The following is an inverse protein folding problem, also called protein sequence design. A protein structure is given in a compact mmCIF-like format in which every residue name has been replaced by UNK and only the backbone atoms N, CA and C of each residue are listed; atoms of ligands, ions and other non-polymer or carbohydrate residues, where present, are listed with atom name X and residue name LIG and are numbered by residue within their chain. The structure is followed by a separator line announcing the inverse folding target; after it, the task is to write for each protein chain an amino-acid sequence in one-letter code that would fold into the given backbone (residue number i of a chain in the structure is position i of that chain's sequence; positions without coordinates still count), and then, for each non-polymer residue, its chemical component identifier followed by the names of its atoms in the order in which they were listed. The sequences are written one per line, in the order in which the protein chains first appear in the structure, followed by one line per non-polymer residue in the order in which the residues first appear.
data_IF_119338413663
#
_entry.id   IF_119338413663
#
_cell.length_a   1.000
_cell.length_b   1.000
_cell.length_c   1.000
_cell.angle_alpha   90.00
_cell.angle_beta   90.00
_cell.angle_gamma   90.00
#
_symmetry.space_group_name_H-M   'P 1'
#
loop_
_entity.id
_entity.type
_entity.pdbx_description
1 polymer ?
#
# COMPACT_ATOMS: atom_id res chain seq x y z
N UNK A 1 -30.17 22.79 -17.09
CA UNK A 1 -29.36 23.34 -15.07
C UNK A 1 -28.09 23.43 -15.84
N UNK A 2 -27.10 24.40 -16.15
CA UNK A 2 -25.79 24.34 -16.76
C UNK A 2 -24.87 24.11 -14.97
N UNK A 3 -24.46 22.83 -15.22
CA UNK A 3 -23.36 22.37 -13.96
C UNK A 3 -22.32 23.45 -14.23
N UNK A 4 -22.07 24.71 -13.41
CA UNK A 4 -21.29 25.28 -13.07
C UNK A 4 -19.79 24.22 -12.95
N UNK A 5 -19.04 24.96 -13.93
CA UNK A 5 -17.53 24.34 -13.47
C UNK A 5 -17.22 24.46 -12.42
N UNK A 6 -16.20 23.88 -11.71
CA UNK A 6 -15.57 24.20 -10.62
C UNK A 6 -14.54 25.21 -11.13
N UNK A 7 -14.02 25.99 -9.81
CA UNK A 7 -12.24 26.78 -10.44
C UNK A 7 -11.40 25.60 -9.79
N UNK A 8 -10.49 26.01 -10.32
CA UNK A 8 -8.95 25.07 -10.13
C UNK A 8 -8.52 24.67 -8.54
N UNK A 9 -8.99 25.69 -7.79
CA UNK A 9 -8.80 25.55 -6.69
C UNK A 9 -10.18 24.64 -6.10
N UNK A 10 -11.53 24.70 -5.99
CA UNK A 10 -12.22 23.90 -6.08
C UNK A 10 -11.66 22.15 -6.11
N UNK A 11 -11.56 21.89 -7.47
CA UNK A 11 -11.14 20.79 -8.11
C UNK A 11 -9.92 19.78 -7.02
N UNK A 12 -8.70 20.71 -7.01
CA UNK A 12 -7.44 20.62 -5.92
C UNK A 12 -8.44 20.27 -4.63
N UNK A 13 -9.00 20.83 -4.30
CA UNK A 13 -9.31 20.44 -2.52
C UNK A 13 -10.05 19.05 -2.87
N UNK A 14 -11.29 18.68 -3.84
CA UNK A 14 -11.59 17.73 -4.46
C UNK A 14 -10.81 16.67 -4.14
N UNK A 15 -9.77 16.67 -5.29
CA UNK A 15 -8.95 15.31 -5.60
C UNK A 15 -8.24 15.54 -4.37
N UNK A 16 -7.85 16.17 -3.51
CA UNK A 16 -6.94 15.58 -2.43
C UNK A 16 -7.78 15.58 -1.19
N UNK A 17 -9.16 15.75 -1.24
CA UNK A 17 -10.17 14.75 -0.22
C UNK A 17 -10.58 13.04 -0.79
N UNK A 18 -10.46 13.27 -2.01
CA UNK A 18 -11.00 11.76 -2.78
C UNK A 18 -9.15 10.89 -2.69
N UNK A 19 -7.83 11.23 -2.77
CA UNK A 19 -6.77 10.66 -2.77
C UNK A 19 -7.36 10.56 -0.92
N UNK A 20 -7.45 11.38 -0.21
CA UNK A 20 -7.38 11.20 1.27
C UNK A 20 -8.65 9.92 1.52
N UNK A 21 -9.26 9.55 0.94
CA UNK A 21 -10.57 8.83 0.92
C UNK A 21 -10.04 7.33 0.85
N UNK A 22 -9.56 7.45 -0.77
CA UNK A 22 -8.75 6.09 -0.93
C UNK A 22 -7.88 5.71 0.00
N UNK A 23 -6.64 6.04 0.05
CA UNK A 23 -5.78 6.22 0.90
C UNK A 23 -6.25 5.21 2.42
N UNK A 24 -7.60 5.87 3.01
CA UNK A 24 -8.36 5.28 4.32
C UNK A 24 -8.81 4.03 4.21
N UNK A 25 -9.33 4.26 2.89
CA UNK A 25 -10.03 2.88 2.07
C UNK A 25 -9.25 1.70 1.91
N UNK A 26 -8.15 1.73 1.18
CA UNK A 26 -7.36 0.98 1.01
C UNK A 26 -6.60 0.34 2.09
N UNK A 27 -6.24 0.86 3.11
CA UNK A 27 -5.94 1.23 4.40
C UNK A 27 -6.51 -0.09 5.73
N UNK A 28 -7.77 0.41 5.57
CA UNK A 28 -8.67 -0.68 6.28
C UNK A 28 -8.88 -1.40 5.57
N UNK A 29 -9.25 -2.07 4.25
CA UNK A 29 -9.32 -3.04 3.28
C UNK A 29 -7.88 -4.39 3.24
N UNK A 30 -6.99 -3.60 3.71
CA UNK A 30 -5.70 -4.26 4.24
C UNK A 30 -5.17 -4.50 5.51
N UNK A 31 -6.28 -4.14 6.55
CA UNK A 31 -6.03 -4.35 7.86
C UNK A 31 -4.78 -3.83 8.26
N UNK A 32 -4.52 -2.47 8.07
CA UNK A 32 -3.87 -1.07 8.47
C UNK A 32 -2.39 -2.07 8.12
N UNK A 33 -1.84 -2.57 6.90
CA UNK A 33 -0.67 -3.04 6.87
C UNK A 33 -0.23 -2.35 5.16
N UNK A 34 0.67 -2.13 5.18
CA UNK A 34 1.93 -2.14 4.07
C UNK A 34 1.53 -3.14 2.86
N UNK A 35 0.65 -3.37 2.19
CA UNK A 35 0.50 -4.33 0.62
C UNK A 35 2.09 -5.16 0.48
N UNK A 36 3.33 -4.26 0.64
CA UNK A 36 4.74 -4.70 0.34
C UNK A 36 5.08 -5.44 1.36
N UNK A 37 5.56 -4.66 2.61
CA UNK A 37 6.41 -5.27 3.63
C UNK A 37 5.54 -5.71 4.46
N UNK A 38 4.07 -5.70 4.63
CA UNK A 38 3.46 -5.92 5.65
C UNK A 38 3.67 -4.98 7.22
N UNK A 39 4.44 -4.38 6.87
CA UNK A 39 4.65 -3.14 8.24
C UNK A 39 2.88 -2.67 8.44
N UNK A 40 2.64 -2.36 10.14
CA UNK A 40 2.01 -1.76 10.78
C UNK A 40 1.51 -0.32 10.01
N UNK A 41 0.72 0.58 9.69
CA UNK A 41 0.42 1.69 9.17
C UNK A 41 -0.55 2.30 9.88
N UNK A 42 -0.34 3.63 10.12
CA UNK A 42 -1.34 4.71 10.76
C UNK A 42 -1.56 5.03 9.03
N UNK A 43 -3.22 6.08 9.12
CA UNK A 43 -3.57 7.33 8.27
C UNK A 43 -2.87 8.33 8.10
N UNK A 44 -1.79 8.23 8.75
CA UNK A 44 -0.72 9.30 8.56
C UNK A 44 0.30 8.97 7.91
N UNK A 45 0.96 7.72 7.98
CA UNK A 45 2.15 7.22 7.16
C UNK A 45 1.65 6.43 5.88
N UNK A 46 0.12 6.25 5.93
CA UNK A 46 -0.10 5.69 4.69
C UNK A 46 -0.14 6.31 3.10
N UNK A 47 0.46 5.77 1.75
CA UNK A 47 0.69 6.14 0.88
C UNK A 47 -0.52 6.01 -0.44
N UNK A 48 -1.20 6.24 -1.17
CA UNK A 48 -2.23 6.02 -2.25
C UNK A 48 -0.82 5.30 -2.72
N UNK A 49 -1.04 4.50 -3.36
CA UNK A 49 0.01 3.22 -4.55
C UNK A 49 -0.76 2.69 -5.36
N UNK A 50 -0.63 2.95 -6.43
CA UNK A 50 -1.16 2.67 -7.77
C UNK A 50 -0.72 1.23 -8.15
N UNK A 51 -1.64 -0.17 -8.15
CA UNK A 51 -1.10 -1.10 -8.25
C UNK A 51 -0.77 -1.32 -10.17
N UNK A 52 -1.45 -0.84 -10.85
CA UNK A 52 -0.94 -0.75 -12.06
C UNK A 52 -0.38 1.22 -12.14
N UNK A 53 0.98 1.55 -12.39
CA UNK A 53 1.73 2.57 -12.53
C UNK A 53 0.49 3.97 -13.48
N UNK A 54 0.93 5.20 -12.95
CA UNK A 54 -0.30 5.95 -14.07
C UNK A 54 0.79 6.15 -15.14
N UNK A 55 1.72 6.11 -15.06
CA UNK A 55 2.88 5.82 -16.53
C UNK A 55 1.86 4.50 -17.27
N UNK A 56 1.79 4.03 -16.82
CA UNK A 56 1.11 2.51 -17.46
C UNK A 56 -0.22 2.46 -17.94
N UNK A 57 -0.68 3.65 -17.85
CA UNK A 57 -2.43 4.00 -17.67
C UNK A 57 -3.11 3.56 -16.70
N UNK A 58 -2.59 3.21 -15.71
CA UNK A 58 -3.18 3.26 -14.48
C UNK A 58 -4.23 4.34 -13.81
N UNK A 59 -5.16 3.80 -13.95
CA UNK A 59 -6.55 5.06 -13.03
C UNK A 59 -6.94 4.79 -11.60
N UNK A 60 -7.10 5.92 -11.26
CA UNK A 60 -7.37 6.17 -9.89
C UNK A 60 -8.96 5.49 -9.72
N UNK A 61 -8.75 4.45 -9.42
CA UNK A 61 -9.30 3.46 -9.25
C UNK A 61 -9.42 2.54 -7.57
N UNK A 62 -11.01 2.31 -7.67
CA UNK A 62 -10.92 1.33 -5.63
C UNK A 62 -9.67 0.01 -5.67
N UNK A 63 -9.56 -0.47 -7.21
CA UNK A 63 -9.57 -1.75 -7.38
C UNK A 63 -7.97 -1.67 -7.55
N UNK A 64 -7.53 -0.26 -8.18
CA UNK A 64 -5.89 -0.28 -8.74
C UNK A 64 -5.30 0.71 -7.63
N UNK A 65 -5.41 1.26 -6.36
CA UNK A 65 -5.45 1.41 -5.37
C UNK A 65 -5.22 1.03 -4.23
N UNK A 66 -4.02 0.74 -3.33
CA UNK A 66 -3.72 0.34 -2.20
C UNK A 66 -2.64 0.74 -1.48
N UNK A 67 -2.73 0.80 0.01
CA UNK A 67 -2.09 1.30 0.97
C UNK A 67 -0.73 0.53 1.35
N UNK A 68 0.47 1.97 0.53
CA UNK A 68 1.76 1.47 0.81
C UNK A 68 2.47 1.87 1.84
N UNK A 69 3.68 2.04 2.52
CA UNK A 69 4.57 2.56 3.20
C UNK A 69 5.43 3.73 2.28
N UNK A 70 5.76 4.93 2.50
CA UNK A 70 6.46 5.57 1.70
C UNK A 70 7.81 5.06 1.21
N UNK A 71 8.77 4.08 1.96
CA UNK A 71 9.79 3.62 1.41
C UNK A 71 9.34 2.40 0.11
N UNK A 72 8.27 1.75 0.53
CA UNK A 72 7.85 0.80 -0.11
C UNK A 72 7.30 0.99 -1.61
N UNK A 73 6.08 2.57 -1.94
CA UNK A 73 6.14 2.96 -3.00
C UNK A 73 6.84 3.57 -3.63
N UNK A 74 8.14 4.59 -2.86
CA UNK A 74 9.10 4.80 -3.78
C UNK A 74 9.90 3.79 -4.51
N UNK A 75 10.29 2.46 -3.58
CA UNK A 75 11.02 1.53 -4.16
C UNK A 75 10.17 1.20 -5.47
N UNK A 76 8.76 0.93 -5.70
CA UNK A 76 8.44 0.28 -6.65
C UNK A 76 8.46 1.10 -7.66
N UNK A 77 7.50 2.39 -7.63
CA UNK A 77 7.90 3.74 -8.66
C UNK A 77 7.43 3.05 -9.88
N UNK A 78 7.96 3.20 -10.71
CA UNK A 78 6.98 2.56 -12.25
C UNK A 78 6.84 1.28 -12.30
N UNK A 79 7.41 0.46 -11.54
CA UNK A 79 7.37 -0.90 -11.28
C UNK A 79 6.18 -1.31 -11.48
N UNK A 80 5.42 -2.27 -12.26
CA UNK A 80 4.04 -3.00 -12.45
C UNK A 80 4.01 -3.60 -11.20
N UNK A 81 3.18 -3.75 -10.23
CA UNK A 81 2.64 -4.69 -9.37
C UNK A 81 3.71 -6.12 -8.98
N UNK A 82 3.38 -6.84 -10.13
CA UNK A 82 3.37 -8.29 -10.56
C UNK A 82 4.78 -8.31 -10.79
N UNK A 83 5.54 -7.76 -10.88
CA UNK A 83 6.97 -7.84 -11.28
C UNK A 83 7.77 -7.44 -9.91
N UNK A 84 7.28 -5.73 -9.37
CA UNK A 84 7.76 -5.79 -7.96
C UNK A 84 7.51 -6.56 -6.93
N UNK A 85 6.33 -7.32 -6.65
CA UNK A 85 6.25 -8.33 -5.58
C UNK A 85 6.85 -9.87 -6.24
N UNK A 86 7.70 -9.82 -7.49
CA UNK A 86 8.28 -10.63 -7.30
C UNK A 86 9.61 -10.52 -7.21
N UNK A 87 10.61 -9.38 -7.39
CA UNK A 87 11.43 -8.82 -6.81
C UNK A 87 12.15 -8.70 -5.37
N UNK A 88 10.80 -8.81 -4.28
CA UNK A 88 10.36 -8.50 -2.78
C UNK A 88 10.12 -9.71 -2.57
N UNK A 89 9.67 -11.05 -2.74
CA UNK A 89 9.50 -12.26 -2.50
C UNK A 89 10.66 -13.18 -2.98
N UNK A 90 11.44 -12.92 -4.05
CA UNK A 90 12.33 -13.83 -4.29
C UNK A 90 14.02 -12.88 -4.63
N UNK A 91 13.98 -11.97 -3.80
CA UNK A 91 15.14 -10.89 -4.02
C UNK A 91 16.52 -12.08 -4.57
N UNK A 92 16.97 -11.50 -6.14
CA UNK A 92 18.05 -12.60 -6.15
C UNK A 92 19.34 -11.97 -5.91
N UNK A 93 20.91 -12.59 -6.11
CA UNK A 93 22.38 -11.99 -6.20
C UNK A 93 22.32 -10.93 -7.47
N UNK A 94 22.97 -9.99 -7.31
CA UNK A 94 23.05 -8.68 -8.21
C UNK A 94 22.22 -7.95 -8.11
N UNK A 95 20.90 -7.89 -7.44
CA UNK A 95 19.66 -7.44 -7.05
C UNK A 95 20.24 -6.38 -6.27
N UNK A 96 19.24 -4.46 -6.36
CA UNK A 96 19.36 -4.21 -5.24
C UNK A 96 18.82 -4.54 -3.87
N UNK A 97 20.04 -4.18 -2.94
CA UNK A 97 20.32 -4.78 -1.46
C UNK A 97 18.73 -4.41 -0.80
N UNK A 98 18.02 -3.35 -1.00
CA UNK A 98 16.58 -2.66 -0.94
C UNK A 98 15.68 -3.38 -0.99
N UNK A 99 15.63 -4.56 -2.37
CA UNK A 99 14.38 -5.67 -2.45
C UNK A 99 14.69 -6.40 -1.51
N UNK A 100 15.74 -7.12 -0.84
CA UNK A 100 16.20 -7.78 0.19
C UNK A 100 15.55 -7.42 1.56
N UNK A 101 15.72 -5.82 2.13
CA UNK A 101 15.20 -5.20 2.95
C UNK A 101 14.00 -5.17 2.65
N UNK A 102 13.10 -5.30 1.75
CA UNK A 102 11.67 -5.44 1.74
C UNK A 102 11.34 -6.46 2.09
N UNK A 103 11.83 -7.63 1.90
CA UNK A 103 12.08 -9.50 1.79
C UNK A 103 11.48 -9.64 3.40
N UNK A 104 12.67 -9.18 3.65
CA UNK A 104 13.09 -9.49 5.24
C UNK A 104 12.08 -8.69 6.55
N UNK A 105 11.62 -7.66 6.03
CA UNK A 105 10.78 -6.79 6.57
C UNK A 105 9.22 -7.52 6.24
N UNK A 106 8.88 -7.80 5.08
CA UNK A 106 7.79 -9.05 5.30
C UNK A 106 7.70 -10.37 6.11
N UNK A 107 8.90 -11.12 5.54
CA UNK A 107 9.00 -12.31 6.78
C UNK A 107 8.74 -12.08 7.98
N UNK A 108 9.92 -11.27 8.60
CA UNK A 108 9.50 -10.94 9.69
C UNK A 108 7.97 -10.33 10.32
N UNK A 109 7.53 -9.63 9.58
CA UNK A 109 5.87 -9.37 9.94
C UNK A 109 4.76 -10.60 9.53
N UNK A 110 5.26 -11.86 8.79
CA UNK A 110 4.18 -12.92 8.74
C UNK A 110 4.28 -13.32 10.00
N UNK A 111 5.96 -13.37 10.69
CA UNK A 111 5.66 -14.18 11.92
C UNK A 111 5.17 -14.00 13.11
N UNK A 112 5.34 -12.64 12.79
CA UNK A 112 4.59 -11.51 13.93
C UNK A 112 3.25 -11.87 14.07
N UNK A 113 2.95 -11.65 12.62
CA UNK A 113 1.20 -11.80 12.70
C UNK A 113 1.01 -13.10 13.38
N UNK A 114 1.64 -14.22 12.76
CA UNK A 114 1.35 -15.72 13.01
C UNK A 114 1.84 -15.54 14.52
N UNK A 115 2.89 -15.10 15.16
CA UNK A 115 2.55 -15.37 16.72
C UNK A 115 1.63 -15.03 17.62
N UNK A 116 1.07 -13.46 17.03
CA UNK A 116 -0.03 -12.58 17.72
C UNK A 116 -1.31 -13.51 17.25
N UNK A 117 -1.61 -14.08 16.35
CA UNK A 117 -2.46 -15.02 16.26
C UNK A 117 -2.69 -16.26 16.96
N UNK A 118 -1.53 -16.68 17.44
CA UNK A 118 -1.45 -17.72 18.49
C UNK A 118 -1.34 -17.50 19.79
N UNK A 119 -1.37 -16.31 20.19
CA UNK A 119 -1.36 -15.72 21.45
C UNK A 119 -2.91 -15.30 21.76
N UNK A 120 -3.27 -14.69 20.59
CA UNK A 120 -4.94 -14.67 20.79
C UNK A 120 -6.46 -16.06 21.52
N UNK A 121 -5.55 -16.89 20.39
CA UNK A 121 -6.04 -18.16 20.70
C UNK A 121 -5.51 -18.42 21.84
N UNK A 122 -4.67 -18.52 22.41
CA UNK A 122 -3.93 -19.17 23.67
C UNK A 122 -4.99 -18.39 24.82
N UNK A 123 -5.19 -17.00 24.58
CA UNK A 123 -5.59 -16.57 25.96
C UNK A 123 -7.71 -16.48 25.51
N UNK A 124 -7.97 -16.98 24.49
CA UNK A 124 -9.68 -17.55 24.69
C UNK A 124 -10.21 -16.13 23.64
N UNK A 125 -9.03 -15.35 23.27
CA UNK A 125 -9.41 -13.97 22.44
C UNK A 125 -9.64 -14.70 20.78
N UNK A 126 -11.20 -14.34 20.22
CA UNK A 126 -11.37 -14.24 18.65
C UNK A 126 -10.46 -13.48 18.10
N UNK A 127 -10.03 -13.31 17.17
CA UNK A 127 -9.76 -12.69 15.95
C UNK A 127 -11.10 -11.67 15.59
#
# INVERSE_FOLDING_TARGET
MAKGRLSKFQQSKLDAAFARADRESALKKQGGKCIYCLDPLTVKQVTREHIKPRSAGGLDSKDNIAAACAPCNRLKGSTPYGKFMRLISEPRSGEPIKYRLVWFSRQLNKRIALMEKRVMRAVGRKE
#
